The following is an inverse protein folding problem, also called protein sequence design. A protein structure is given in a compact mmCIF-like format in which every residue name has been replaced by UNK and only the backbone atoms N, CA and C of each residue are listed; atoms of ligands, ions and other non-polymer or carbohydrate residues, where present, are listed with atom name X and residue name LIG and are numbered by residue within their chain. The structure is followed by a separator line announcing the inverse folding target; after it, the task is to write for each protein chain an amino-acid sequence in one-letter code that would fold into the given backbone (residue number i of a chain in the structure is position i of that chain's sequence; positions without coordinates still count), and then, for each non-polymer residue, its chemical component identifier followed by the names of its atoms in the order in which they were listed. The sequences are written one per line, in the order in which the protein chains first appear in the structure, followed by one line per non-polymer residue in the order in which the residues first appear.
data_IF_025433088810
#
_entry.id   IF_025433088810
#
_cell.length_a   1.000
_cell.length_b   1.000
_cell.length_c   1.000
_cell.angle_alpha   90.00
_cell.angle_beta   90.00
_cell.angle_gamma   90.00
#
_symmetry.space_group_name_H-M   'P 1'
#
loop_
_entity.id
_entity.type
_entity.pdbx_description
1 polymer ?
#
# COMPACT_ATOMS: atom_id res chain seq x y z
N UNK A 1 20.02 -9.06 -13.37
CA UNK A 1 20.29 -7.70 -12.59
C UNK A 1 19.51 -7.59 -11.70
N UNK A 2 19.73 -6.72 -10.97
CA UNK A 2 19.12 -6.29 -9.99
C UNK A 2 18.02 -5.49 -10.18
N UNK A 3 16.84 -4.94 -8.90
CA UNK A 3 16.22 -4.34 -9.61
C UNK A 3 16.71 -2.89 -9.23
N UNK A 4 15.80 -1.74 -9.60
CA UNK A 4 16.22 -0.53 -9.75
C UNK A 4 15.74 0.36 -8.57
N UNK A 5 14.05 0.18 -8.90
CA UNK A 5 13.19 0.41 -8.26
C UNK A 5 13.12 -0.11 -6.93
N UNK A 6 11.97 0.40 -5.95
CA UNK A 6 11.96 0.49 -4.82
C UNK A 6 11.37 -0.64 -4.15
N UNK A 7 10.57 -2.39 -4.78
CA UNK A 7 9.74 -3.21 -4.82
C UNK A 7 9.58 -3.82 -3.50
N UNK A 8 8.70 -3.72 -2.95
CA UNK A 8 8.39 -4.69 -1.78
C UNK A 8 8.06 -5.95 -2.46
N UNK A 9 7.95 -6.95 -1.43
CA UNK A 9 7.32 -8.62 -1.12
C UNK A 9 6.19 -8.75 -0.03
N UNK A 10 5.09 -9.05 -0.46
CA UNK A 10 4.14 -9.18 0.36
C UNK A 10 4.52 -10.96 1.68
N UNK A 11 4.07 -11.03 2.87
CA UNK A 11 3.74 -12.04 3.54
C UNK A 11 2.46 -12.99 3.81
N UNK A 12 1.45 -12.31 2.60
CA UNK A 12 0.35 -12.84 2.71
C UNK A 12 -0.60 -11.23 2.50
N UNK A 13 -1.37 -10.64 1.24
CA UNK A 13 -2.20 -9.90 1.36
C UNK A 13 -3.41 -10.57 1.55
N UNK A 14 -4.30 -11.20 1.13
CA UNK A 14 -5.22 -11.81 1.06
C UNK A 14 -6.09 -12.99 1.80
N UNK A 15 -7.24 -13.01 1.98
CA UNK A 15 -7.43 -14.24 3.01
C UNK A 15 -8.46 -14.46 2.56
N UNK A 16 -8.62 -16.12 2.63
CA UNK A 16 -8.04 -16.99 3.64
C UNK A 16 -6.91 -17.34 4.04
N UNK A 17 -6.06 -17.87 2.72
CA UNK A 17 -5.18 -18.23 3.04
C UNK A 17 -3.81 -17.14 2.67
N UNK A 18 -3.33 -16.42 3.66
CA UNK A 18 -2.34 -15.90 3.76
C UNK A 18 -0.64 -15.77 3.24
N UNK A 19 -0.97 -16.36 2.16
CA UNK A 19 0.32 -17.03 1.70
C UNK A 19 0.85 -16.21 0.72
N UNK A 20 2.12 -16.25 1.58
CA UNK A 20 3.82 -15.47 1.30
C UNK A 20 3.90 -15.52 -0.32
N UNK A 21 4.33 -14.09 -0.89
CA UNK A 21 4.67 -14.26 -2.09
C UNK A 21 5.66 -15.28 -2.70
N UNK A 22 6.56 -15.65 -2.27
CA UNK A 22 7.79 -16.61 -2.50
C UNK A 22 7.40 -18.00 -1.83
N UNK A 23 6.01 -18.47 -1.49
CA UNK A 23 5.89 -19.56 -0.86
C UNK A 23 6.63 -21.15 -1.81
N UNK A 24 6.54 -21.15 -2.58
CA UNK A 24 7.10 -22.54 -3.95
C UNK A 24 8.40 -22.31 -3.80
N UNK A 25 9.03 -21.35 -3.78
CA UNK A 25 10.27 -20.66 -3.91
C UNK A 25 11.12 -20.94 -2.47
N UNK A 26 10.84 -21.14 -1.62
CA UNK A 26 11.28 -20.55 0.05
C UNK A 26 10.72 -22.37 0.58
N UNK A 27 9.24 -22.69 0.00
CA UNK A 27 8.86 -23.91 1.25
C UNK A 27 8.50 -23.91 2.33
N UNK A 28 8.44 -22.44 3.02
CA UNK A 28 7.71 -22.24 4.71
C UNK A 28 6.80 -21.08 4.40
N UNK A 29 6.10 -20.75 5.20
CA UNK A 29 5.08 -19.83 5.78
C UNK A 29 6.24 -18.62 6.72
N UNK A 30 7.45 -19.19 7.15
CA UNK A 30 8.32 -18.35 8.32
C UNK A 30 8.13 -17.06 7.85
N UNK A 31 8.00 -15.49 8.32
CA UNK A 31 8.54 -14.38 8.01
C UNK A 31 9.55 -14.15 7.37
N UNK A 32 10.34 -14.91 8.30
CA UNK A 32 12.10 -14.40 8.57
C UNK A 32 12.65 -15.33 7.11
N UNK A 33 12.32 -16.24 6.98
CA UNK A 33 12.82 -16.85 5.80
C UNK A 33 12.25 -16.29 4.40
N UNK A 34 11.24 -15.68 4.36
CA UNK A 34 11.14 -15.07 3.07
C UNK A 34 11.79 -13.20 2.96
N UNK A 35 11.80 -13.00 4.27
CA UNK A 35 12.97 -12.14 4.38
C UNK A 35 13.97 -11.76 3.78
N UNK A 36 14.82 -13.12 4.39
CA UNK A 36 16.18 -13.03 4.09
C UNK A 36 16.37 -13.42 2.21
N UNK A 37 15.05 -13.71 1.72
CA UNK A 37 15.01 -14.53 0.53
C UNK A 37 14.91 -13.37 -0.72
N UNK A 38 13.96 -12.18 -0.15
CA UNK A 38 13.49 -10.85 -0.78
C UNK A 38 14.98 -10.60 -0.72
N UNK A 39 15.56 -9.93 0.24
CA UNK A 39 16.80 -9.77 0.21
C UNK A 39 17.63 -10.01 -0.70
N UNK A 40 17.72 -11.37 -1.03
CA UNK A 40 18.14 -11.92 -1.65
C UNK A 40 18.30 -11.74 -3.26
N UNK A 41 17.08 -11.62 -3.36
CA UNK A 41 16.60 -10.97 -4.37
C UNK A 41 16.92 -9.66 -4.86
N UNK A 42 16.71 -8.94 -3.60
CA UNK A 42 17.20 -6.85 -4.18
C UNK A 42 16.20 -6.65 -4.15
N UNK A 43 15.18 -6.93 -3.59
CA UNK A 43 14.04 -6.18 -2.66
C UNK A 43 14.56 -4.94 -1.93
N UNK A 44 13.55 -4.22 -2.25
CA UNK A 44 13.66 -3.02 -0.78
C UNK A 44 13.09 -3.45 0.30
N UNK A 45 11.91 -4.02 0.13
CA UNK A 45 11.22 -4.76 1.87
C UNK A 45 10.45 -5.00 1.35
N UNK A 46 9.66 -5.49 2.84
CA UNK A 46 8.73 -6.04 2.60
C UNK A 46 7.26 -5.91 2.91
N UNK A 47 6.38 -5.86 2.58
CA UNK A 47 4.84 -6.00 2.96
C UNK A 47 4.44 -6.72 3.86
N UNK A 48 3.68 -6.31 4.60
CA UNK A 48 2.39 -7.07 5.72
C UNK A 48 1.76 -7.03 5.71
N UNK A 49 0.55 -6.71 5.27
CA UNK A 49 -0.47 -6.05 5.68
C UNK A 49 -1.43 -5.99 6.95
N UNK A 50 -0.97 -7.82 7.39
CA UNK A 50 -1.97 -8.00 8.41
C UNK A 50 -1.27 -8.45 9.66
N UNK A 51 -0.10 -7.33 9.79
CA UNK A 51 1.07 -7.51 10.89
C UNK A 51 0.50 -7.28 12.10
N UNK A 52 -1.05 -6.71 12.39
CA UNK A 52 -1.71 -6.79 13.78
C UNK A 52 -2.18 -7.80 14.08
N UNK A 53 -2.24 -9.22 12.97
CA UNK A 53 -3.10 -10.48 13.60
C UNK A 53 -1.68 -11.28 14.21
N UNK A 54 -0.58 -10.38 14.22
CA UNK A 54 0.34 -11.41 14.53
C UNK A 54 0.96 -11.43 15.88
N UNK A 55 1.54 -12.58 16.69
CA UNK A 55 1.95 -12.46 17.93
C UNK A 55 2.98 -11.20 18.36
N UNK A 56 3.34 -10.53 19.26
CA UNK A 56 4.43 -10.25 19.73
C UNK A 56 5.94 -10.51 19.50
N UNK A 57 5.94 -11.99 19.56
CA UNK A 57 7.19 -12.35 19.23
C UNK A 57 7.70 -12.17 18.12
N UNK A 58 6.45 -13.21 17.41
CA UNK A 58 6.42 -13.23 15.60
C UNK A 58 6.80 -11.64 15.12
N UNK A 59 6.41 -10.63 15.75
CA UNK A 59 6.65 -9.12 14.98
C UNK A 59 8.33 -8.56 15.68
N UNK A 60 8.70 -9.24 16.94
CA UNK A 60 9.70 -9.06 17.62
C UNK A 60 10.71 -9.96 16.37
N UNK A 61 11.07 -10.66 16.03
CA UNK A 61 11.70 -11.76 14.63
C UNK A 61 11.06 -10.88 13.88
N UNK A 62 10.18 -10.11 13.16
CA UNK A 62 10.01 -9.56 12.18
C UNK A 62 10.73 -8.63 11.78
N UNK A 63 10.98 -8.00 13.07
CA UNK A 63 11.43 -6.39 12.97
C UNK A 63 13.12 -6.55 12.91
N UNK A 64 13.60 -7.61 14.04
CA UNK A 64 14.82 -8.24 13.61
C UNK A 64 15.61 -8.45 12.24
N UNK A 65 14.86 -9.01 11.55
CA UNK A 65 15.42 -9.85 10.40
C UNK A 65 15.10 -8.29 9.23
N UNK A 66 14.39 -7.59 9.09
CA UNK A 66 14.30 -6.16 8.71
C UNK A 66 15.34 -5.93 8.64
N UNK A 67 15.83 -5.25 10.02
CA UNK A 67 16.93 -4.56 10.56
C UNK A 67 18.06 -5.32 9.58
N UNK A 68 18.29 -6.55 10.11
CA UNK A 68 19.85 -7.33 9.83
C UNK A 68 19.81 -7.49 8.00
N UNK A 69 18.39 -7.48 7.17
CA UNK A 69 18.71 -7.58 5.91
C UNK A 69 18.63 -6.18 5.42
N UNK A 70 18.22 -5.43 6.17
CA UNK A 70 19.02 -4.00 5.75
C UNK A 70 17.32 -3.48 4.85
N UNK A 71 16.33 -4.31 4.54
CA UNK A 71 15.12 -3.97 4.16
C UNK A 71 14.04 -3.10 4.90
N UNK A 72 13.17 -2.27 4.45
CA UNK A 72 12.55 -1.36 4.43
C UNK A 72 10.64 -2.38 5.29
N UNK A 73 10.27 -1.87 6.07
CA UNK A 73 8.70 -2.01 6.11
C UNK A 73 7.90 -1.50 4.92
N UNK A 74 6.67 -2.00 4.12
CA UNK A 74 5.50 -1.48 4.28
C UNK A 74 4.48 -1.26 4.62
N UNK A 75 3.05 -0.75 4.30
CA UNK A 75 2.45 -0.15 5.11
C UNK A 75 1.66 -1.40 5.63
N UNK A 76 0.76 -1.22 7.03
CA UNK A 76 0.45 -2.18 7.59
C UNK A 76 -1.13 -1.54 7.58
N UNK A 77 -2.33 -2.33 7.48
CA UNK A 77 -3.63 -1.94 7.21
C UNK A 77 -3.85 -1.49 8.88
N UNK A 78 -4.75 -0.74 9.28
CA UNK A 78 -4.63 0.14 11.05
C UNK A 78 -5.68 -0.31 11.59
N UNK A 79 -6.23 -1.91 11.47
CA UNK A 79 -7.47 -2.19 12.02
C UNK A 79 -6.88 -3.90 12.10
N UNK A 80 -7.49 -4.74 13.23
CA UNK A 80 -7.79 -5.95 12.71
C UNK A 80 -8.23 -6.44 11.55
N UNK A 81 -8.33 -7.82 11.17
CA UNK A 81 -9.24 -8.29 9.65
C UNK A 81 -10.49 -8.26 10.24
N UNK A 82 -10.83 -8.54 11.10
CA UNK A 82 -12.41 -8.56 11.48
C UNK A 82 -13.16 -7.38 11.94
N UNK A 83 -12.26 -5.96 11.97
CA UNK A 83 -13.01 -4.57 12.03
C UNK A 83 -12.77 -4.12 10.65
N UNK A 84 -12.25 -4.32 9.22
CA UNK A 84 -12.53 -3.72 7.99
C UNK A 84 -13.03 -3.27 7.63
N UNK A 85 -14.40 -4.16 7.22
CA UNK A 85 -15.49 -4.03 6.77
C UNK A 85 -17.02 -3.15 8.17
N UNK A 86 -16.27 -3.22 9.32
CA UNK A 86 -16.97 -2.02 10.46
C UNK A 86 -16.78 -0.64 9.91
N UNK A 87 -18.54 0.06 10.28
CA UNK A 87 -17.87 1.63 9.74
C UNK A 87 -17.11 2.45 10.89
N UNK A 88 -16.25 2.20 11.05
CA UNK A 88 -15.62 2.99 12.54
C UNK A 88 -14.96 4.28 11.75
N UNK A 89 -15.00 3.95 10.70
CA UNK A 89 -14.59 5.65 10.26
C UNK A 89 -15.46 6.63 9.93
N UNK A 90 -16.76 6.09 9.76
CA UNK A 90 -18.14 7.09 10.11
C UNK A 90 -18.50 7.71 11.30
N UNK A 91 -17.86 7.05 12.00
CA UNK A 91 -18.86 6.97 13.47
C UNK A 91 -18.17 8.13 14.92
N UNK A 92 -18.59 9.18 14.74
CA UNK A 92 -18.08 10.33 15.50
C UNK A 92 -18.94 10.43 16.71
N UNK A 93 -19.67 9.39 17.55
CA UNK A 93 -19.98 9.49 18.82
C UNK A 93 -18.51 9.92 19.89
N UNK A 94 -18.65 10.01 21.33
CA UNK A 94 -17.57 10.29 21.63
C UNK A 94 -16.51 8.91 22.13
N UNK A 95 -18.24 8.24 22.22
CA UNK A 95 -17.29 6.36 22.50
C UNK A 95 -16.34 5.44 21.04
N UNK A 96 -16.86 6.12 19.86
CA UNK A 96 -16.49 5.45 18.45
C UNK A 96 -14.93 6.08 18.42
N UNK A 97 -15.24 7.30 18.46
CA UNK A 97 -13.80 8.45 18.37
C UNK A 97 -12.64 7.95 19.48
N UNK A 98 -13.46 7.75 20.55
CA UNK A 98 -12.22 6.90 21.55
C UNK A 98 -11.68 5.52 21.35
N UNK A 99 -12.56 4.75 20.59
CA UNK A 99 -12.26 3.11 20.14
C UNK A 99 -11.77 3.07 19.16
N UNK A 100 -11.70 4.46 18.01
CA UNK A 100 -11.05 4.69 16.83
C UNK A 100 -9.68 4.97 17.34
N UNK A 101 -9.52 5.62 17.79
CA UNK A 101 -8.07 6.36 18.82
C UNK A 101 -7.11 4.94 19.17
N UNK A 102 -7.94 4.63 20.10
CA UNK A 102 -6.99 3.09 20.64
C UNK A 102 -6.74 1.90 19.63
N UNK A 103 -7.22 1.52 18.64
CA UNK A 103 -7.12 1.18 17.92
C UNK A 103 -5.88 1.74 16.97
N UNK A 104 -5.64 2.90 16.14
CA UNK A 104 -4.93 3.26 16.27
C UNK A 104 -3.85 4.20 16.52
N UNK A 105 -3.71 3.78 17.50
CA UNK A 105 -2.34 4.18 18.33
C UNK A 105 -1.63 2.21 18.60
N UNK A 106 -2.61 1.63 18.80
CA UNK A 106 -2.09 0.36 18.77
C UNK A 106 -1.31 -0.35 17.05
N UNK A 107 -2.22 0.12 16.12
CA UNK A 107 -1.19 0.25 14.71
C UNK A 107 0.19 1.10 14.99
N UNK A 108 -0.22 2.36 15.36
CA UNK A 108 1.00 2.64 15.03
C UNK A 108 2.29 2.30 15.59
N UNK A 109 1.95 2.07 17.24
CA UNK A 109 2.94 1.45 17.66
C UNK A 109 3.58 0.21 17.25
N UNK A 110 2.82 -0.87 16.80
CA UNK A 110 3.48 -1.70 15.87
C UNK A 110 3.64 -1.28 14.87
N UNK A 111 3.05 -0.43 13.88
CA UNK A 111 4.19 0.14 12.36
C UNK A 111 5.34 0.67 13.00
N UNK A 112 5.25 1.58 13.97
CA UNK A 112 7.03 2.63 14.69
C UNK A 112 7.68 1.26 14.71
N UNK A 113 7.33 0.09 15.27
CA UNK A 113 8.36 -0.80 15.60
C UNK A 113 8.92 -1.87 15.00
N UNK A 114 7.65 -1.89 13.65
CA UNK A 114 8.68 -2.51 12.18
C UNK A 114 9.20 -1.14 11.20
N UNK A 115 9.08 0.15 11.46
CA UNK A 115 9.78 0.99 10.96
C UNK A 115 8.53 1.34 9.51
N UNK A 116 7.63 1.25 9.77
CA UNK A 116 6.44 1.19 8.44
C UNK A 116 6.11 2.93 8.34
N UNK A 117 5.95 3.29 7.18
CA UNK A 117 6.13 4.37 6.42
C UNK A 117 4.14 5.01 6.98
N UNK A 118 3.33 4.04 6.83
CA UNK A 118 2.41 4.57 6.91
C UNK A 118 1.27 3.40 7.44
N UNK A 119 -0.12 3.62 7.71
CA UNK A 119 -1.38 2.70 7.67
C UNK A 119 -1.75 2.62 7.22
N UNK A 120 -2.65 1.56 6.22
CA UNK A 120 -3.49 1.41 5.06
C UNK A 120 -4.91 2.17 5.88
N UNK A 121 -5.95 2.74 5.57
CA UNK A 121 -7.12 3.20 5.99
C UNK A 121 -8.20 2.55 5.01
N UNK A 122 -8.83 1.27 5.20
CA UNK A 122 -9.96 0.94 4.45
C UNK A 122 -11.55 1.41 5.35
N UNK A 123 -12.44 2.07 4.23
CA UNK A 123 -13.21 2.84 4.67
C UNK A 123 -14.88 2.41 4.46
N UNK A 124 -15.43 1.85 5.52
CA UNK A 124 -16.80 1.09 5.48
C UNK A 124 -17.82 2.11 5.68
N UNK A 125 -18.40 1.89 4.81
CA UNK A 125 -20.26 2.67 5.00
C UNK A 125 -20.51 2.43 6.22
N UNK A 126 -21.43 2.94 6.69
CA UNK A 126 -22.28 2.40 7.98
C UNK A 126 -23.71 2.69 7.27
N UNK A 127 -24.31 1.00 7.11
CA UNK A 127 -25.88 0.77 6.34
C UNK A 127 -26.87 1.32 6.91
N UNK A 128 -26.57 1.87 8.14
CA UNK A 128 -27.74 2.08 8.73
C UNK A 128 -28.12 3.93 8.72
N UNK A 129 -27.04 4.32 7.74
CA UNK A 129 -27.06 5.85 7.34
C UNK A 129 -27.02 6.06 6.45
N UNK A 130 -28.28 6.55 5.88
CA UNK A 130 -28.32 7.47 4.24
C UNK A 130 -27.69 8.52 3.48
N UNK A 131 -27.24 9.19 4.08
CA UNK A 131 -26.46 10.31 3.67
C UNK A 131 -24.82 10.05 4.02
N UNK A 132 -24.44 9.73 2.33
CA UNK A 132 -23.48 9.16 2.37
C UNK A 132 -22.36 10.96 1.78
N UNK A 133 -22.70 11.88 1.76
CA UNK A 133 -21.98 13.06 1.75
C UNK A 133 -21.52 13.44 3.84
N UNK A 134 -22.53 13.33 4.90
CA UNK A 134 -22.09 12.92 5.79
C UNK A 134 -21.09 12.59 6.42
N UNK A 135 -21.52 10.63 5.73
CA UNK A 135 -20.24 10.39 6.13
C UNK A 135 -19.16 10.08 5.87
N UNK A 136 -19.10 10.74 4.38
CA UNK A 136 -17.48 10.89 4.02
C UNK A 136 -17.03 12.39 4.80
N UNK A 137 -17.79 13.31 5.12
CA UNK A 137 -17.22 14.77 6.27
C UNK A 137 -16.93 14.23 7.83
N UNK A 138 -17.68 13.04 8.33
CA UNK A 138 -17.30 12.60 9.54
C UNK A 138 -15.67 11.64 9.42
N UNK A 139 -15.98 10.76 7.87
CA UNK A 139 -14.57 10.60 7.89
C UNK A 139 -13.27 11.49 7.78
N UNK A 140 -13.70 12.90 7.17
CA UNK A 140 -12.47 13.45 6.89
C UNK A 140 -12.27 13.82 8.14
N UNK A 141 -13.25 14.12 9.02
CA UNK A 141 -13.11 14.49 10.71
C UNK A 141 -12.12 13.03 11.71
N UNK A 142 -12.51 12.58 11.30
CA UNK A 142 -12.12 10.97 11.91
C UNK A 142 -10.49 11.03 11.56
N UNK A 143 -9.98 11.03 10.13
CA UNK A 143 -8.80 11.27 9.35
C UNK A 143 -7.77 12.53 10.01
N UNK A 144 -8.32 13.46 10.01
CA UNK A 144 -7.78 14.67 11.01
C UNK A 144 -7.33 14.27 12.09
N UNK A 145 -8.18 13.92 13.06
CA UNK A 145 -7.79 13.53 14.43
C UNK A 145 -6.77 12.32 14.53
N UNK A 146 -6.87 11.28 13.73
CA UNK A 146 -6.03 10.02 13.75
C UNK A 146 -4.89 10.48 13.23
N UNK A 147 -4.79 11.49 11.72
CA UNK A 147 -3.25 12.04 11.94
C UNK A 147 -2.47 12.56 12.48
N UNK A 148 -3.35 13.80 13.24
CA UNK A 148 -2.35 14.04 13.96
C UNK A 148 -1.96 12.83 15.25
N UNK A 149 -3.10 12.41 15.54
CA UNK A 149 -2.19 10.99 16.92
C UNK A 149 -1.31 10.33 16.16
N UNK A 150 -1.15 9.98 14.36
CA UNK A 150 0.14 8.95 14.13
C UNK A 150 1.36 9.71 14.20
N UNK A 151 1.14 11.40 13.56
CA UNK A 151 2.06 11.59 13.61
C UNK A 151 3.27 11.87 14.72
N UNK A 152 3.01 11.60 15.84
CA UNK A 152 3.63 11.39 17.50
C UNK A 152 4.27 10.07 17.16
N UNK A 153 3.87 9.39 16.38
CA UNK A 153 4.67 7.78 16.00
C UNK A 153 5.13 8.09 14.67
N UNK A 154 5.22 9.00 14.09
CA UNK A 154 6.13 9.34 12.53
C UNK A 154 5.82 8.67 11.45
N UNK A 155 4.39 8.84 11.61
CA UNK A 155 3.91 7.36 10.75
C UNK A 155 2.83 8.22 10.18
N UNK A 156 1.94 7.52 8.98
CA UNK A 156 1.20 8.50 7.98
C UNK A 156 0.19 7.22 8.09
N UNK A 157 -1.03 8.68 7.27
CA UNK A 157 -2.48 7.43 7.32
C UNK A 157 -2.38 7.49 5.56
N UNK A 158 -2.61 6.35 4.77
CA UNK A 158 -2.95 6.30 3.58
C UNK A 158 -4.16 6.15 3.51
N UNK A 159 -5.41 6.09 2.71
CA UNK A 159 -6.48 5.60 2.44
C UNK A 159 -6.43 5.18 0.99
N UNK A 160 -6.88 3.58 1.15
CA UNK A 160 -7.11 3.10 -0.11
C UNK A 160 -8.41 3.01 -0.83
N UNK A 161 -8.97 3.48 -1.75
CA UNK A 161 -9.98 3.25 -2.15
C UNK A 161 -10.23 2.17 -3.33
N UNK A 162 -11.19 1.41 -2.81
CA UNK A 162 -11.52 0.68 -3.53
C UNK A 162 -13.14 -0.17 -3.16
N UNK A 163 -13.66 -1.23 -4.20
CA UNK A 163 -14.50 -1.76 -4.02
C UNK A 163 -14.46 -3.82 -3.98
N UNK A 164 -13.63 -4.14 -3.58
CA UNK A 164 -13.32 -5.62 -3.42
C UNK A 164 -13.65 -6.02 -2.05
N UNK A 165 -14.44 -5.15 -1.52
CA UNK A 165 -14.81 -5.47 0.07
C UNK A 165 -16.14 -5.12 -0.20
N UNK A 166 -17.17 -5.49 1.02
CA UNK A 166 -18.42 -4.91 1.16
C UNK A 166 -18.42 -3.58 2.01
N UNK A 167 -19.70 -2.74 1.15
CA UNK A 167 -20.19 -1.66 2.20
C UNK A 167 -18.70 -0.51 1.64
N UNK A 168 -17.59 -0.27 0.91
CA UNK A 168 -16.80 0.54 0.73
C UNK A 168 -17.45 2.26 0.43
N UNK A 169 -16.93 3.18 1.30
CA UNK A 169 -17.79 4.16 0.90
C UNK A 169 -16.98 5.06 0.25
N UNK A 170 -15.57 4.71 0.24
CA UNK A 170 -14.39 5.30 -0.74
C UNK A 170 -13.75 4.19 -1.57
N UNK A 171 -14.71 4.74 -2.95
CA UNK A 171 -14.14 3.48 -4.14
C UNK A 171 -13.62 3.81 -5.06
N UNK A 172 -13.63 5.10 -5.52
CA UNK A 172 -12.38 5.84 -6.42
C UNK A 172 -11.73 6.99 -5.92
N UNK A 173 -10.63 7.27 -7.07
CA UNK A 173 -9.88 8.24 -6.56
C UNK A 173 -10.22 9.12 -6.31
N UNK A 174 -11.19 10.06 -7.01
CA UNK A 174 -12.13 11.55 -6.84
C UNK A 174 -12.60 11.16 -5.23
N UNK A 175 -13.18 10.25 -5.31
CA UNK A 175 -13.70 10.31 -3.49
C UNK A 175 -12.61 9.70 -2.49
N UNK A 176 -11.41 9.24 -3.09
CA UNK A 176 -11.01 9.05 -1.73
C UNK A 176 -9.69 10.76 -1.49
N UNK A 177 -9.59 11.18 -2.80
CA UNK A 177 -8.97 13.13 -3.14
C UNK A 177 -10.11 13.48 -2.33
N UNK A 178 -11.36 13.49 -2.89
CA UNK A 178 -11.93 14.66 -1.67
C UNK A 178 -12.29 14.52 -0.43
N UNK A 179 -11.87 13.24 0.39
CA UNK A 179 -11.91 13.41 1.58
C UNK A 179 -10.70 13.72 2.27
N UNK A 180 -9.71 13.09 1.87
CA UNK A 180 -8.24 13.39 2.18
C UNK A 180 -8.10 15.01 2.09
N UNK A 181 -8.47 15.93 0.89
CA UNK A 181 -8.25 17.21 0.91
C UNK A 181 -8.77 17.80 2.39
N UNK A 182 -10.28 17.64 1.85
CA UNK A 182 -11.34 17.56 3.22
C UNK A 182 -10.60 17.62 4.94
N UNK A 183 -10.05 16.20 5.02
CA UNK A 183 -8.69 15.94 6.42
C UNK A 183 -8.20 17.40 6.66
N UNK A 184 -7.47 17.87 5.59
CA UNK A 184 -6.51 18.55 5.74
C UNK A 184 -5.63 18.76 6.68
N UNK A 185 -4.49 17.64 6.79
CA UNK A 185 -3.63 17.02 7.67
C UNK A 185 -2.35 16.43 7.03
N UNK A 186 -1.37 17.21 7.73
CA UNK A 186 0.10 16.56 6.82
C UNK A 186 -0.01 14.90 7.22
N UNK A 187 0.66 14.03 6.42
CA UNK A 187 0.91 12.62 6.67
C UNK A 187 -0.18 11.51 6.49
N UNK A 188 -1.61 12.24 6.08
CA UNK A 188 -2.81 11.69 5.33
C UNK A 188 -2.64 11.86 4.16
N UNK A 189 -2.77 10.46 3.36
CA UNK A 189 -2.69 10.41 1.35
C UNK A 189 -3.14 9.42 1.39
N UNK A 190 -3.24 8.50 -0.15
CA UNK A 190 -3.74 7.73 -0.74
C UNK A 190 -3.00 6.68 -1.32
N UNK A 191 -3.59 5.18 -1.16
CA UNK A 191 -2.75 4.65 -1.46
C UNK A 191 -3.35 4.35 -3.08
N UNK A 192 -2.69 4.18 -3.90
CA UNK A 192 -2.87 4.07 -5.40
C UNK A 192 -2.62 2.68 -5.42
N UNK A 193 -3.40 1.64 -5.52
CA UNK A 193 -3.77 0.72 -6.19
C UNK A 193 -4.43 0.39 -7.74
N UNK A 194 -3.39 -0.33 -8.58
CA UNK A 194 -3.53 -0.13 -9.58
C UNK A 194 -4.41 -1.53 -10.11
N UNK A 195 -4.83 -2.40 -9.97
CA UNK A 195 -5.72 -3.34 -9.51
C UNK A 195 -7.39 -2.73 -9.04
N UNK A 196 -7.60 -1.88 -8.36
CA UNK A 196 -8.57 -1.33 -8.05
C UNK A 196 -8.87 -0.15 -8.58
N UNK A 197 -7.81 0.62 -8.94
CA UNK A 197 -8.29 1.89 -10.11
C UNK A 197 -8.37 1.64 -11.25
N UNK A 198 -7.87 0.54 -12.04
CA UNK A 198 -7.61 0.44 -13.32
C UNK A 198 -9.55 -0.08 -13.44
N UNK A 199 -10.27 -0.60 -12.06
CA UNK A 199 -11.23 -1.46 -12.04
C UNK A 199 -12.62 -0.48 -12.30
N UNK A 200 -12.22 0.72 -11.24
CA UNK A 200 -12.98 1.83 -10.67
C UNK A 200 -13.11 3.31 -11.66
N UNK A 201 -11.67 3.73 -11.86
CA UNK A 201 -11.34 4.70 -12.63
C UNK A 201 -11.26 4.42 -14.21
N UNK A 202 -10.34 3.16 -14.20
CA UNK A 202 -10.47 3.04 -15.74
C UNK A 202 -8.98 3.65 -16.31
N UNK A 203 -8.62 4.99 -16.30
CA UNK A 203 -7.43 5.44 -17.06
C UNK A 203 -6.83 6.29 -15.85
N UNK A 204 -5.50 5.18 -15.52
CA UNK A 204 -4.78 5.37 -14.70
C UNK A 204 -3.72 6.19 -14.51
N UNK A 205 -3.43 6.79 -15.64
CA UNK A 205 -3.05 7.98 -15.82
C UNK A 205 -3.47 9.57 -15.48
N UNK A 206 -4.54 9.69 -15.81
CA UNK A 206 -5.82 10.11 -15.34
C UNK A 206 -5.76 10.36 -14.30
N UNK A 207 -6.43 9.01 -13.26
CA UNK A 207 -6.11 8.79 -11.97
C UNK A 207 -4.88 9.70 -11.45
N UNK A 208 -3.98 8.76 -11.65
CA UNK A 208 -2.29 9.15 -11.40
C UNK A 208 -2.53 10.83 -10.90
N UNK A 209 -2.63 11.51 -12.35
CA UNK A 209 -2.71 13.03 -12.06
C UNK A 209 -3.82 13.47 -10.91
N UNK A 210 -4.93 13.01 -11.13
CA UNK A 210 -5.80 13.58 -9.98
C UNK A 210 -5.58 13.36 -8.81
N UNK A 211 -4.69 11.93 -8.29
CA UNK A 211 -4.15 11.74 -7.06
C UNK A 211 -3.02 12.25 -6.15
N UNK A 212 -2.33 13.49 -7.81
CA UNK A 212 -1.29 14.29 -7.43
C UNK A 212 -0.48 14.26 -6.16
N UNK A 213 -0.63 15.46 -5.41
CA UNK A 213 0.70 15.42 -4.15
C UNK A 213 -0.19 14.44 -2.93
N UNK A 214 -1.63 14.14 -2.82
CA UNK A 214 -1.51 12.93 -2.17
C UNK A 214 -1.10 11.38 -2.63
N UNK A 215 -0.62 11.25 -3.40
CA UNK A 215 0.30 10.38 -3.39
C UNK A 215 0.92 9.77 -2.08
N UNK A 216 0.47 8.99 -1.95
CA UNK A 216 1.05 8.19 -0.26
C UNK A 216 1.84 7.01 -0.22
N UNK A 217 1.70 5.83 -1.27
CA UNK A 217 2.10 4.71 -1.04
C UNK A 217 1.44 4.12 -2.76
N UNK A 218 2.20 3.42 -3.39
CA UNK A 218 2.00 3.13 -4.88
C UNK A 218 1.98 1.34 -4.54
N UNK A 219 0.74 0.83 -4.66
CA UNK A 219 0.47 -1.04 -5.00
C UNK A 219 0.68 -1.46 -6.72
N UNK A 220 1.62 -2.20 -6.90
CA UNK A 220 1.30 -2.48 -8.12
C UNK A 220 0.89 -3.90 -8.39
N UNK A 221 -0.46 -4.23 -9.30
CA UNK A 221 -0.36 -5.54 -9.87
C UNK A 221 -0.91 -5.14 -11.27
N UNK A 222 -0.98 -6.56 -12.24
CA UNK A 222 -1.37 -6.51 -13.86
C UNK A 222 -2.94 -7.30 -13.69
N UNK A 223 -3.17 -6.63 -14.37
CA UNK A 223 -4.94 -7.16 -14.96
C UNK A 223 -5.32 -7.53 -16.23
N UNK A 224 -6.02 -8.30 -15.99
CA UNK A 224 -6.78 -9.56 -15.58
C UNK A 224 -6.11 -10.32 -14.28
N UNK A 225 -6.70 -10.23 -13.05
CA UNK A 225 -6.28 -11.58 -12.71
C UNK A 225 -5.36 -11.40 -11.66
N UNK A 226 -5.10 -9.86 -11.13
CA UNK A 226 -4.10 -9.45 -9.56
C UNK A 226 -2.81 -10.38 -9.94
N UNK A 227 -2.10 -10.34 -11.34
CA UNK A 227 -0.68 -10.96 -11.62
C UNK A 227 0.28 -10.08 -11.38
N UNK A 228 1.93 -10.65 -11.34
CA UNK A 228 2.75 -9.68 -11.28
C UNK A 228 3.18 -8.74 -12.75
N UNK A 229 3.45 -7.77 -12.58
CA UNK A 229 3.77 -6.72 -13.58
C UNK A 229 4.34 -7.31 -14.92
N UNK A 230 4.22 -6.73 -16.41
CA UNK A 230 4.25 -7.66 -17.24
C UNK A 230 3.63 -9.10 -17.59
N UNK A 231 3.26 -9.56 -17.14
CA UNK A 231 1.85 -10.47 -17.04
C UNK A 231 -0.06 -10.83 -17.88
N UNK A 232 -0.15 -9.17 -17.64
CA UNK A 232 -2.10 -8.47 -17.96
C UNK A 232 -1.32 -7.41 -18.75
N UNK A 233 -2.28 -6.74 -19.06
CA UNK A 233 -2.78 -5.80 -20.06
C UNK A 233 -2.43 -4.25 -19.98
N UNK A 234 -2.20 -4.01 -18.51
CA UNK A 234 -2.13 -2.30 -17.89
C UNK A 234 -1.17 -2.11 -18.73
N UNK A 235 -1.10 -0.82 -18.49
CA UNK A 235 0.08 0.08 -19.07
C UNK A 235 0.83 0.84 -17.70
N UNK A 236 1.31 -0.51 -16.71
CA UNK A 236 1.79 0.26 -16.23
C UNK A 236 3.38 0.75 -15.98
N UNK A 237 3.95 0.59 -17.13
CA UNK A 237 5.01 0.94 -17.60
C UNK A 237 5.11 2.82 -17.35
N UNK A 238 4.45 3.18 -18.00
CA UNK A 238 3.83 4.18 -18.36
C UNK A 238 3.68 5.40 -17.21
N UNK A 239 2.81 4.09 -16.39
CA UNK A 239 2.30 4.74 -14.97
C UNK A 239 3.15 4.89 -13.65
N UNK A 240 4.00 3.78 -14.24
CA UNK A 240 5.35 3.74 -12.68
C UNK A 240 6.27 4.97 -13.55
N UNK A 241 6.98 5.27 -14.41
CA UNK A 241 7.56 6.48 -14.98
C UNK A 241 6.75 7.62 -14.60
N UNK A 242 5.42 7.53 -14.99
CA UNK A 242 5.06 8.93 -14.65
C UNK A 242 5.09 9.20 -12.95
N UNK A 243 4.97 8.30 -12.19
CA UNK A 243 4.63 8.36 -10.77
C UNK A 243 6.41 9.17 -9.96
N UNK A 244 7.48 8.10 -10.67
CA UNK A 244 8.82 8.52 -10.77
C UNK A 244 8.78 9.89 -11.14
N UNK A 245 8.83 10.11 -12.35
CA UNK A 245 8.65 11.66 -12.44
C UNK A 245 7.86 12.47 -11.83
N UNK A 246 6.93 12.49 -11.09
CA UNK A 246 6.28 13.25 -10.34
C UNK A 246 7.03 13.33 -8.93
N UNK A 247 7.69 12.69 -8.99
CA UNK A 247 9.09 12.56 -7.62
C UNK A 247 8.73 11.75 -6.49
N UNK A 248 7.54 10.77 -7.18
CA UNK A 248 7.54 9.51 -6.25
C UNK A 248 8.59 8.43 -5.65
N UNK A 249 9.26 8.57 -4.34
CA UNK A 249 10.50 8.17 -4.02
C UNK A 249 10.24 6.83 -2.71
N UNK A 250 9.06 6.70 -2.93
CA UNK A 250 8.36 5.72 -1.92
C UNK A 250 8.78 3.90 -2.08
N UNK A 251 8.26 3.40 -1.24
CA UNK A 251 8.37 1.63 -1.78
C UNK A 251 7.10 1.76 -2.60
N UNK A 252 7.64 0.83 -3.70
CA UNK A 252 6.17 0.06 -4.82
C UNK A 252 5.77 -1.06 -4.00
N UNK A 253 4.51 -1.55 -3.63
CA UNK A 253 4.24 -2.70 -2.94
C UNK A 253 3.65 -3.68 -4.32
N UNK A 254 4.51 -5.00 -4.19
CA UNK A 254 4.00 -5.86 -5.61
C UNK A 254 2.99 -6.93 -4.84
N UNK A 255 1.53 -6.38 -4.76
CA UNK A 255 0.69 -6.82 -3.95
C UNK A 255 -0.26 -7.77 -5.30
N UNK A 256 0.67 -8.93 -5.83
CA UNK A 256 0.00 -9.63 -6.74
C UNK A 256 0.08 -11.29 -6.54
N UNK A 257 -0.86 -11.79 -7.53
CA UNK A 257 -0.51 -13.25 -7.38
C UNK A 257 0.54 -13.43 -8.72
N UNK A 258 0.92 -14.75 -8.26
CA UNK A 258 1.98 -15.44 -9.68
C UNK A 258 1.00 -15.71 -10.90
N UNK A 259 0.75 -15.77 -11.84
CA UNK A 259 0.23 -15.91 -13.19
C UNK A 259 -0.04 -17.51 -13.20
N UNK A 260 1.56 -18.08 -12.74
CA UNK A 260 1.80 -19.25 -12.24
C UNK A 260 2.15 -19.35 -11.38
N UNK A 261 1.27 -20.15 -9.90
CA UNK A 261 1.33 -20.49 -8.73
C UNK A 261 2.59 -21.13 -8.11
N UNK A 262 3.17 -22.19 -9.46
CA UNK A 262 4.37 -23.02 -9.44
C UNK A 262 5.78 -22.30 -8.73
N UNK A 263 6.59 -23.18 -8.58
CA UNK A 263 7.81 -23.00 -8.07
C UNK A 263 8.65 -21.98 -9.71
N UNK A 264 8.35 -22.87 -10.29
CA UNK A 264 9.02 -22.33 -11.70
C UNK A 264 8.30 -20.98 -12.54
N UNK A 265 6.97 -21.16 -12.16
CA UNK A 265 5.99 -20.11 -11.99
C UNK A 265 6.79 -18.74 -11.37
N UNK A 266 6.84 -18.53 -9.65
CA UNK A 266 7.59 -17.69 -9.63
C UNK A 266 9.06 -17.12 -9.80
N UNK A 267 9.76 -17.79 -10.32
CA UNK A 267 10.66 -17.96 -11.32
C UNK A 267 10.63 -17.16 -12.31
N UNK A 268 9.80 -17.68 -13.44
CA UNK A 268 9.59 -16.68 -14.32
C UNK A 268 8.86 -15.47 -14.20
N UNK A 269 7.91 -15.19 -13.55
CA UNK A 269 7.46 -14.12 -13.00
C UNK A 269 8.65 -13.03 -12.49
N UNK A 270 9.41 -13.53 -11.43
CA UNK A 270 10.61 -12.74 -11.41
C UNK A 270 11.68 -12.01 -12.20
N UNK A 271 11.20 -13.43 -13.19
CA UNK A 271 11.88 -12.38 -14.35
C UNK A 271 11.57 -11.37 -15.63
N UNK A 272 10.34 -11.39 -14.79
CA UNK A 272 9.21 -10.72 -16.06
C UNK A 272 8.97 -9.13 -15.04
N UNK A 273 9.13 -9.18 -14.21
CA UNK A 273 9.62 -8.08 -12.99
C UNK A 273 10.62 -7.43 -13.52
N UNK A 274 11.72 -8.22 -13.34
CA UNK A 274 13.45 -7.52 -13.83
C UNK A 274 13.20 -6.82 -15.13
N UNK A 275 12.15 -7.22 -16.09
CA UNK A 275 12.01 -7.23 -17.41
C UNK A 275 11.18 -5.70 -17.56
N UNK A 276 10.07 -5.51 -16.29
CA UNK A 276 9.10 -4.42 -16.29
C UNK A 276 9.98 -3.39 -15.68
N UNK A 277 10.90 -3.75 -14.92
CA UNK A 277 11.65 -2.88 -14.06
C UNK A 277 12.47 -2.08 -15.25
N UNK A 278 13.54 -3.02 -15.54
CA UNK A 278 14.50 -2.46 -17.17
C UNK A 278 13.59 -1.53 -17.95
N UNK A 279 11.77 -1.23 -17.91
CA UNK A 279 11.19 -0.89 -19.10
C UNK A 279 11.14 0.41 -18.26
N UNK A 280 11.06 0.50 -17.23
CA UNK A 280 10.48 1.56 -16.44
C UNK A 280 11.98 2.51 -16.38
N UNK A 281 13.29 2.14 -15.71
CA UNK A 281 14.43 3.03 -15.95
C UNK A 281 14.28 3.17 -17.06
N UNK A 282 13.73 2.78 -18.09
CA UNK A 282 14.74 3.37 -19.81
C UNK A 282 13.42 4.22 -20.23
N UNK A 283 12.42 4.63 -19.24
CA UNK A 283 10.88 5.26 -19.79
C UNK A 283 11.51 7.05 -18.57
N UNK A 284 11.83 6.22 -17.69
CA UNK A 284 11.96 7.83 -16.34
C UNK A 284 12.59 7.98 -17.39
N UNK A 285 12.83 9.66 -17.58
CA UNK A 285 13.25 11.01 -17.98
C UNK A 285 14.36 11.41 -17.23
N UNK A 286 15.21 11.20 -17.74
CA UNK A 286 16.78 12.12 -17.12
C UNK A 286 16.08 13.40 -16.63
N UNK A 287 15.88 13.78 -15.81
CA UNK A 287 15.92 15.34 -15.12
C UNK A 287 16.44 16.13 -16.32
N UNK A 288 16.51 16.71 -17.11
CA UNK A 288 17.26 17.67 -17.69
C UNK A 288 17.63 18.78 -16.29
N UNK A 289 18.67 18.35 -16.20
CA UNK A 289 20.18 19.73 -15.75
C UNK A 289 19.67 21.19 -16.16
N UNK A 290 19.20 21.92 -14.95
CA UNK A 290 18.45 23.04 -15.41
C UNK A 290 19.90 23.75 -15.88
N UNK A 291 19.95 24.53 -16.82
CA UNK A 291 21.30 25.55 -17.58
C UNK A 291 21.47 26.47 -16.73
N UNK A 292 22.08 26.59 -15.96
CA UNK A 292 22.99 27.43 -14.75
C UNK A 292 22.84 28.53 -15.73
N UNK A 293 22.04 29.82 -15.28
CA UNK A 293 22.60 30.92 -15.57
C UNK A 293 23.87 31.57 -15.85
N UNK A 294 23.95 31.89 -17.51
CA UNK A 294 25.23 32.82 -17.85
C UNK A 294 25.06 33.94 -17.50
N UNK A 295 26.27 34.34 -16.65
CA UNK A 295 26.10 35.62 -16.34
C UNK A 295 27.18 36.39 -16.85
#
# INVERSE_FOLDING_TARGET
MSLTQRYTAHLGYAPPKFRPQFLESVGTTTPTDHIEYAAALGMAGIFDPWALGRDRRELDEIGRALTDTGLSCGSLVCVPLDKVTAPIWTDRTASGRHSLEQLIRAAAETGQALGSPALAVLVAADPDRTDIAQQRADVAANLREMGRVTADFGIGLAVEPMIALPNMLLRNITEAVAVVSAADVPGVGIIFDTGHVSTTDGDLLAALRATGEHLSLLQIVDMPGRVEPGAGELQLVDLLAAALDSGYAGLIDLEHYWADASRDGERAGLDRIRRFDALVDAAVRPQSATPSPQH
#
